data_IF_439934741773
#
_entry.id   IF_439934741773
#
_cell.length_a   1.000
_cell.length_b   1.000
_cell.length_c   1.000
_cell.angle_alpha   90.00
_cell.angle_beta   90.00
_cell.angle_gamma   90.00
#
_symmetry.space_group_name_H-M   'P 1'
#
loop_
_entity.id
_entity.type
_entity.pdbx_description
1 polymer ?
#
# COMPACT_ATOMS: atom_id res chain seq x y z
N UNK A 1 23.13 -6.89 -16.25
CA UNK A 1 22.80 -6.21 -14.79
C UNK A 1 21.61 -6.29 -14.76
N UNK A 2 21.04 -6.51 -13.68
CA UNK A 2 19.56 -6.65 -12.84
C UNK A 2 19.16 -5.41 -12.57
N UNK A 3 17.87 -5.00 -12.97
CA UNK A 3 17.17 -3.91 -12.85
C UNK A 3 15.94 -4.67 -11.48
N UNK A 4 16.07 -3.70 -10.99
CA UNK A 4 14.97 -3.94 -9.49
C UNK A 4 14.39 -2.84 -9.41
N UNK A 5 12.82 -3.10 -9.66
CA UNK A 5 11.60 -2.61 -9.63
C UNK A 5 11.43 -2.33 -8.78
N UNK A 6 10.64 -1.22 -8.41
CA UNK A 6 9.38 -1.13 -6.98
C UNK A 6 8.65 -0.53 -7.47
N UNK A 7 7.49 -0.48 -7.04
CA UNK A 7 6.41 -0.34 -6.91
C UNK A 7 5.79 0.48 -5.59
N UNK A 8 5.01 1.40 -5.74
CA UNK A 8 4.68 2.41 -4.30
C UNK A 8 2.85 2.71 -4.42
N UNK A 9 2.40 1.61 -3.85
CA UNK A 9 0.72 2.24 -3.89
C UNK A 9 0.85 2.55 -2.60
N UNK A 10 -1.12 3.81 -2.73
CA UNK A 10 -1.43 4.75 -1.86
C UNK A 10 -2.86 4.13 -1.34
N UNK A 11 -3.34 3.61 -0.65
CA UNK A 11 -4.24 3.67 -0.56
C UNK A 11 -5.42 4.97 0.51
N UNK A 12 -5.89 5.83 -0.19
CA UNK A 12 -6.66 7.34 0.00
C UNK A 12 -8.22 6.95 0.13
N UNK A 13 -8.57 7.65 1.36
CA UNK A 13 -9.88 7.62 1.89
C UNK A 13 -9.69 8.91 2.70
N UNK A 14 -11.29 9.44 1.76
CA UNK A 14 -11.74 10.78 1.92
C UNK A 14 -10.77 11.79 2.25
N UNK A 15 -9.70 11.60 1.42
CA UNK A 15 -8.54 12.37 0.95
C UNK A 15 -7.13 12.36 1.79
N UNK A 16 -7.46 11.15 2.68
CA UNK A 16 -6.42 11.03 3.76
C UNK A 16 -5.57 9.60 3.16
N UNK A 17 -4.44 9.44 3.07
CA UNK A 17 -3.43 8.25 3.16
C UNK A 17 -4.20 7.03 4.31
N UNK A 18 -4.50 6.10 3.71
CA UNK A 18 -4.56 5.13 4.75
C UNK A 18 -3.29 3.81 4.76
N UNK A 19 -2.90 4.34 3.91
CA UNK A 19 -2.09 3.06 3.97
C UNK A 19 -1.07 2.88 2.54
N UNK A 20 0.30 2.52 2.90
CA UNK A 20 1.19 2.11 1.52
C UNK A 20 2.07 1.17 1.57
N UNK A 21 2.06 0.95 0.39
CA UNK A 21 2.63 -0.76 0.14
C UNK A 21 3.83 -0.87 -1.10
N UNK A 22 4.92 -1.23 -1.18
CA UNK A 22 6.05 -1.23 -1.86
C UNK A 22 5.58 -2.86 -2.60
N UNK A 23 6.42 -2.93 -3.48
CA UNK A 23 6.75 -4.52 -3.46
C UNK A 23 7.24 -4.43 -5.05
N UNK A 24 8.12 -5.82 -5.32
CA UNK A 24 8.44 -5.72 -7.01
C UNK A 24 7.94 -5.98 -7.70
N UNK A 25 6.37 -6.03 -7.80
CA UNK A 25 5.20 -6.18 -8.75
C UNK A 25 3.86 -5.08 -7.96
N UNK A 26 3.19 -4.31 -9.31
CA UNK A 26 2.28 -3.79 -8.61
C UNK A 26 1.21 -4.50 -8.24
N UNK A 27 0.58 -5.55 -8.12
CA UNK A 27 -0.48 -6.17 -7.35
C UNK A 27 0.10 -6.26 -6.15
N UNK A 28 1.48 -6.76 -5.54
CA UNK A 28 1.76 -7.24 -4.71
C UNK A 28 2.22 -5.50 -3.51
N UNK A 29 2.47 -4.35 -4.50
CA UNK A 29 2.18 -3.11 -3.74
C UNK A 29 1.15 -2.88 -3.42
N UNK A 30 0.01 -3.20 -4.29
CA UNK A 30 -1.32 -2.80 -4.11
C UNK A 30 -1.94 -3.78 -2.65
N UNK A 31 -1.74 -4.95 -2.60
CA UNK A 31 -1.93 -5.73 -1.61
C UNK A 31 -1.29 -5.19 -0.22
N UNK A 32 -0.56 -5.00 -0.39
CA UNK A 32 0.20 -4.57 1.50
C UNK A 32 -0.54 -2.71 1.79
N UNK A 33 -0.71 -2.23 0.54
CA UNK A 33 -0.84 -1.26 0.79
C UNK A 33 -2.94 -1.20 1.38
N UNK A 34 -3.27 -2.19 0.62
CA UNK A 34 -4.57 -2.36 1.14
C UNK A 34 -4.69 -2.95 2.51
N UNK A 35 -3.45 -4.03 2.77
CA UNK A 35 -3.49 -4.67 4.56
C UNK A 35 -3.64 -3.63 5.32
N UNK A 36 -2.38 -2.70 4.91
CA UNK A 36 -1.86 -1.38 5.83
C UNK A 36 -3.37 -0.36 6.14
N UNK A 37 -4.30 -0.27 5.05
CA UNK A 37 -4.95 0.43 4.96
C UNK A 37 -6.32 -0.03 5.98
N UNK A 38 -6.18 -1.31 5.82
CA UNK A 38 -7.47 -2.32 6.60
C UNK A 38 -6.45 -1.64 8.13
N UNK A 39 -5.46 -2.43 8.30
CA UNK A 39 -5.03 -2.15 9.53
C UNK A 39 -5.54 -0.98 10.34
N UNK A 40 -5.16 0.65 9.57
CA UNK A 40 -5.21 1.89 10.57
C UNK A 40 -6.59 1.86 10.73
N UNK A 41 -7.64 1.60 9.82
CA UNK A 41 -8.79 1.70 10.00
C UNK A 41 -9.35 1.00 11.21
N UNK A 42 -9.19 -0.36 11.15
CA UNK A 42 -9.07 -1.37 12.99
C UNK A 42 -9.04 -0.59 13.86
N UNK A 43 -7.64 0.09 13.78
CA UNK A 43 -7.25 0.97 14.93
C UNK A 43 -8.00 2.49 15.06
N UNK A 44 -9.07 2.85 14.33
CA UNK A 44 -9.47 3.74 14.24
C UNK A 44 -10.74 4.04 15.08
N UNK A 45 -11.22 2.26 15.48
CA UNK A 45 -12.58 2.34 16.09
C UNK A 45 -12.59 2.57 17.48
#
# INVERSE_FOLDING_TARGET
SEQIYQFTANVTVDGKTMGVGTGSRKSQAEEEAAAAALKALETMN
#
